data_IF_207454743156
#
_entry.id   IF_207454743156
#
_cell.length_a   1.000
_cell.length_b   1.000
_cell.length_c   1.000
_cell.angle_alpha   90.00
_cell.angle_beta   90.00
_cell.angle_gamma   90.00
#
_symmetry.space_group_name_H-M   'P 1'
#
loop_
_entity.id
_entity.type
_entity.pdbx_description
1 polymer ?
#
# COMPACT_ATOMS: atom_id res chain seq x y z
N UNK A 1 2.15 -26.11 22.10
CA UNK A 1 2.40 -26.37 21.21
C UNK A 1 1.25 -26.98 20.46
N UNK A 2 0.51 -28.32 20.84
CA UNK A 2 -0.25 -29.49 20.51
C UNK A 2 -1.85 -28.72 20.52
N UNK A 3 -2.02 -27.65 21.28
CA UNK A 3 -3.13 -26.94 21.32
C UNK A 3 -3.05 -25.88 20.35
N UNK A 4 -2.35 -25.12 20.25
CA UNK A 4 -1.93 -23.79 19.10
C UNK A 4 -1.91 -24.19 17.45
N UNK A 5 -1.47 -25.24 17.55
CA UNK A 5 -1.71 -26.34 15.75
C UNK A 5 -3.05 -26.97 15.92
N UNK A 6 -3.89 -27.52 16.95
CA UNK A 6 -5.07 -27.76 17.17
C UNK A 6 -6.01 -26.48 16.24
N UNK A 7 -5.67 -25.42 16.97
CA UNK A 7 -6.50 -24.05 16.99
C UNK A 7 -6.22 -23.56 15.48
N UNK A 8 -5.17 -23.32 15.36
CA UNK A 8 -4.40 -23.04 13.49
C UNK A 8 -5.25 -24.00 12.84
N UNK A 9 -5.16 -25.24 12.79
CA UNK A 9 -5.79 -26.05 11.74
C UNK A 9 -7.48 -26.43 11.27
N UNK A 10 -8.08 -25.58 12.44
CA UNK A 10 -9.83 -25.43 12.47
C UNK A 10 -9.63 -23.84 12.33
N UNK A 11 -9.16 -23.34 11.53
CA UNK A 11 -9.08 -21.62 11.19
C UNK A 11 -8.49 -21.69 9.41
N UNK A 12 -8.31 -23.15 8.97
CA UNK A 12 -8.40 -22.89 7.57
C UNK A 12 -9.96 -23.06 6.64
N UNK A 13 -10.14 -22.52 6.15
CA UNK A 13 -11.37 -22.50 5.18
C UNK A 13 -11.02 -23.23 4.63
N UNK A 14 -11.64 -24.32 4.03
CA UNK A 14 -11.67 -25.01 3.09
C UNK A 14 -12.08 -24.62 1.39
N UNK A 15 -11.38 -25.09 0.52
CA UNK A 15 -11.00 -25.09 -0.78
C UNK A 15 -12.67 -24.78 -1.29
N UNK A 16 -13.77 -25.69 -0.67
CA UNK A 16 -15.01 -25.19 -1.42
C UNK A 16 -15.97 -24.16 -0.87
N UNK A 17 -15.90 -24.20 0.35
CA UNK A 17 -16.01 -22.85 1.30
C UNK A 17 -15.78 -21.47 0.45
N UNK A 18 -14.26 -21.56 -0.01
CA UNK A 18 -14.13 -20.53 -0.58
C UNK A 18 -14.74 -19.97 -1.66
N UNK A 19 -14.89 -21.34 -2.77
CA UNK A 19 -15.68 -20.83 -3.92
C UNK A 19 -17.23 -20.93 -3.56
N UNK A 20 -17.89 -21.03 -2.66
CA UNK A 20 -19.26 -21.00 -1.85
C UNK A 20 -19.33 -19.66 -1.73
N UNK A 21 -18.15 -18.90 -0.90
CA UNK A 21 -18.76 -17.23 -0.71
C UNK A 21 -18.65 -16.81 -1.85
N UNK A 22 -17.21 -16.57 -2.78
CA UNK A 22 -17.67 -16.15 -3.59
C UNK A 22 -18.49 -16.05 -4.73
N UNK A 23 -19.01 -17.10 -4.80
CA UNK A 23 -20.36 -17.03 -5.31
C UNK A 23 -21.38 -16.78 -5.30
N UNK A 24 -21.93 -16.32 -4.28
CA UNK A 24 -22.55 -16.00 -3.01
C UNK A 24 -22.43 -14.63 -3.34
N UNK A 25 -21.28 -13.73 -3.25
CA UNK A 25 -20.88 -12.51 -3.64
C UNK A 25 -21.26 -12.00 -5.08
N UNK A 26 -20.84 -13.13 -6.02
CA UNK A 26 -21.57 -12.82 -7.27
C UNK A 26 -23.18 -12.64 -7.03
N UNK A 27 -23.57 -13.59 -6.75
CA UNK A 27 -25.35 -13.54 -6.59
C UNK A 27 -25.36 -12.37 -6.34
N UNK A 28 -24.84 -11.71 -5.32
CA UNK A 28 -25.73 -10.43 -4.36
C UNK A 28 -25.20 -9.09 -5.71
N UNK A 29 -23.89 -9.66 -5.89
CA UNK A 29 -23.68 -8.45 -6.96
C UNK A 29 -24.43 -7.97 -7.83
N UNK A 30 -25.03 -9.13 -8.78
CA UNK A 30 -25.90 -9.78 -9.78
C UNK A 30 -27.16 -8.93 -9.27
N UNK A 31 -27.89 -8.83 -8.06
CA UNK A 31 -29.15 -8.85 -7.36
C UNK A 31 -29.22 -6.95 -7.73
N UNK A 32 -27.93 -6.60 -6.75
CA UNK A 32 -28.10 -4.79 -6.87
C UNK A 32 -26.82 -4.90 -7.55
N UNK A 33 -26.59 -4.26 -8.57
CA UNK A 33 -25.25 -4.24 -9.45
C UNK A 33 -24.58 -2.27 -9.27
N UNK A 34 -25.64 -1.73 -8.67
CA UNK A 34 -25.24 -0.21 -8.61
C UNK A 34 -25.97 0.13 -7.22
N UNK A 35 -25.42 -0.02 -6.36
CA UNK A 35 -25.80 0.08 -5.12
C UNK A 35 -25.96 2.18 -4.72
N UNK A 36 -27.34 2.18 -4.40
CA UNK A 36 -26.72 4.00 -4.05
C UNK A 36 -26.52 4.36 -3.10
N UNK A 37 -25.88 5.85 -3.11
CA UNK A 37 -24.88 6.45 -2.41
C UNK A 37 -25.48 6.56 -0.97
N UNK A 38 -26.52 6.37 -0.85
CA UNK A 38 -27.18 6.51 0.70
C UNK A 38 -27.01 4.99 1.23
N UNK A 39 -26.93 4.03 0.70
CA UNK A 39 -26.55 2.73 1.00
C UNK A 39 -24.98 2.37 1.51
N UNK A 40 -23.97 2.93 0.58
CA UNK A 40 -22.79 3.10 0.45
C UNK A 40 -22.35 3.80 1.84
N UNK A 41 -22.86 4.97 2.15
CA UNK A 41 -22.59 5.63 3.41
C UNK A 41 -22.76 4.81 4.48
N UNK A 42 -24.20 3.79 4.51
CA UNK A 42 -24.19 3.33 5.41
C UNK A 42 -23.28 2.30 5.71
N UNK A 43 -22.93 1.70 4.97
CA UNK A 43 -21.59 0.56 4.61
C UNK A 43 -20.10 1.35 5.56
N UNK A 44 -19.93 2.71 4.71
CA UNK A 44 -18.79 3.14 5.13
C UNK A 44 -19.47 4.04 7.21
N UNK A 45 -20.38 3.62 7.34
CA UNK A 45 -20.91 4.48 8.60
C UNK A 45 -20.87 3.16 9.49
N UNK A 46 -21.34 2.07 9.19
CA UNK A 46 -20.88 1.04 10.09
C UNK A 46 -19.65 0.63 10.36
N UNK A 47 -18.64 0.45 9.11
CA UNK A 47 -17.15 0.31 9.79
C UNK A 47 -16.57 1.07 10.43
N UNK A 48 -16.84 2.56 9.97
CA UNK A 48 -16.36 3.45 11.30
C UNK A 48 -16.84 3.44 12.67
N UNK A 49 -18.39 3.00 13.08
CA UNK A 49 -18.68 2.82 14.28
C UNK A 49 -18.11 1.86 14.99
N UNK A 50 -17.60 0.61 14.41
CA UNK A 50 -17.34 -0.60 14.60
C UNK A 50 -15.51 -0.82 15.00
N UNK A 51 -14.89 0.09 13.74
CA UNK A 51 -13.56 0.41 14.49
C UNK A 51 -13.32 1.27 15.44
N UNK A 52 -14.21 2.19 15.78
CA UNK A 52 -14.23 2.99 17.44
C UNK A 52 -14.51 2.46 18.20
N UNK A 53 -15.63 1.40 18.04
CA UNK A 53 -16.55 0.93 19.33
C UNK A 53 -15.32 -0.22 19.96
N UNK A 54 -14.79 -0.51 19.01
CA UNK A 54 -13.29 -1.91 18.96
C UNK A 54 -12.41 -1.92 19.37
N UNK A 55 -12.00 -0.66 19.32
CA UNK A 55 -10.45 0.00 19.39
C UNK A 55 -9.66 -0.78 20.00
N UNK A 56 -9.81 -1.03 21.13
CA UNK A 56 -9.16 -1.75 22.30
C UNK A 56 -8.67 -3.02 22.02
N UNK A 57 -10.13 -4.03 21.87
CA UNK A 57 -9.89 -5.34 21.21
C UNK A 57 -8.83 -5.64 19.98
N UNK A 58 -8.94 -4.48 19.03
CA UNK A 58 -7.91 -4.40 17.85
C UNK A 58 -6.43 -3.93 17.91
N UNK A 59 -5.83 -3.11 19.34
CA UNK A 59 -5.12 -2.84 20.16
C UNK A 59 -4.20 -4.07 20.18
N UNK A 60 -4.90 -4.82 21.62
CA UNK A 60 -5.08 -5.81 22.03
C UNK A 60 -4.14 -7.47 20.77
N UNK A 61 -5.06 -7.45 20.10
CA UNK A 61 -4.94 -8.29 19.09
C UNK A 61 -4.22 -8.35 17.73
N UNK A 62 -3.76 -7.72 17.79
CA UNK A 62 -2.38 -6.57 16.94
C UNK A 62 -1.07 -6.80 17.83
N UNK A 63 -1.27 -6.44 19.14
CA UNK A 63 -0.13 -6.49 20.21
C UNK A 63 0.28 -7.74 20.13
N UNK A 64 -0.49 -9.34 20.10
CA UNK A 64 -0.79 -10.30 20.73
C UNK A 64 0.05 -11.25 19.77
N UNK A 65 -0.21 -10.87 18.57
CA UNK A 65 0.34 -11.41 17.19
C UNK A 65 1.75 -11.26 17.14
N UNK A 66 2.17 -10.02 17.30
CA UNK A 66 3.93 -9.16 17.46
C UNK A 66 4.55 -9.71 18.60
N UNK A 67 3.55 -10.37 19.07
CA UNK A 67 3.87 -10.76 20.71
C UNK A 67 4.64 -9.23 21.79
N UNK A 68 4.35 -8.02 21.08
CA UNK A 68 4.55 -6.63 21.67
C UNK A 68 4.37 -5.68 20.38
N UNK A 69 3.05 -4.96 20.52
CA UNK A 69 3.39 -3.82 19.58
C UNK A 69 2.55 -2.74 20.47
N UNK A 70 3.51 -1.83 20.10
CA UNK A 70 2.50 -0.43 21.57
C UNK A 70 1.67 -0.24 20.78
N UNK A 71 0.76 0.45 21.93
CA UNK A 71 -0.42 0.79 21.60
C UNK A 71 -0.92 2.14 21.00
N UNK A 72 -0.09 3.11 21.04
CA UNK A 72 0.02 4.05 20.35
C UNK A 72 0.80 3.89 18.92
N UNK A 73 1.08 2.92 18.65
CA UNK A 73 1.83 3.16 17.70
C UNK A 73 0.72 2.58 16.58
N UNK A 74 -0.21 1.23 17.07
CA UNK A 74 -1.33 0.71 16.37
C UNK A 74 -2.72 1.60 16.45
N UNK A 75 -2.96 2.68 17.28
CA UNK A 75 -3.60 4.33 16.83
C UNK A 75 -3.54 5.00 16.05
N UNK A 76 -2.03 5.42 16.05
CA UNK A 76 -1.20 6.49 14.95
C UNK A 76 -1.38 6.02 13.71
N UNK A 77 -1.26 4.58 13.77
CA UNK A 77 -0.51 4.15 12.44
C UNK A 77 -1.84 3.40 11.53
N UNK A 78 -2.69 2.42 12.36
CA UNK A 78 -3.59 1.59 11.77
C UNK A 78 -5.38 2.42 12.32
N UNK A 79 -5.10 2.55 13.32
CA UNK A 79 -6.46 3.12 13.93
C UNK A 79 -7.46 4.33 12.94
N UNK A 80 -6.25 5.13 13.29
CA UNK A 80 -6.42 6.73 13.33
C UNK A 80 -6.01 6.71 11.26
N UNK A 81 -5.46 6.18 10.96
CA UNK A 81 -5.62 6.39 9.20
C UNK A 81 -7.25 5.79 8.57
N UNK A 82 -7.31 4.36 9.38
CA UNK A 82 -8.70 3.58 8.85
C UNK A 82 -9.76 4.63 9.32
N UNK A 83 -10.21 5.65 10.35
CA UNK A 83 -11.10 6.21 10.42
C UNK A 83 -11.03 7.64 9.45
N UNK A 84 -9.78 7.73 9.64
CA UNK A 84 -9.50 9.17 8.59
C UNK A 84 -10.32 8.82 6.68
N UNK A 85 -9.79 8.13 6.53
CA UNK A 85 -9.82 7.17 5.03
C UNK A 85 -11.47 7.35 5.18
N UNK A 86 -12.11 6.39 5.78
CA UNK A 86 -13.49 6.02 5.79
C UNK A 86 -14.39 7.74 6.20
N UNK A 87 -13.34 8.78 6.69
CA UNK A 87 -14.39 9.80 6.94
C UNK A 87 -14.24 10.82 5.56
N UNK A 88 -13.36 10.28 5.02
CA UNK A 88 -12.81 11.60 3.83
C UNK A 88 -13.24 10.68 2.75
N UNK A 89 -14.04 9.22 2.92
CA UNK A 89 -14.90 8.90 1.53
C UNK A 89 -15.94 9.08 2.02
N UNK A 90 -16.42 8.94 2.91
CA UNK A 90 -17.74 9.62 3.15
C UNK A 90 -18.23 10.76 2.97
N UNK A 91 -17.39 11.77 3.25
CA UNK A 91 -17.83 12.76 2.88
C UNK A 91 -17.65 13.12 0.52
N UNK A 92 -17.15 12.88 0.37
CA UNK A 92 -16.54 12.70 -1.15
C UNK A 92 -17.30 11.72 -2.05
N UNK A 93 -18.13 10.99 -1.68
CA UNK A 93 -18.88 10.02 -2.00
C UNK A 93 -19.64 10.11 -3.38
N UNK A 94 -20.92 11.46 -2.76
CA UNK A 94 -22.22 11.86 -3.56
C UNK A 94 -20.52 12.53 -4.97
N UNK A 95 -19.54 13.31 -4.51
CA UNK A 95 -19.15 13.95 -5.36
C UNK A 95 -18.41 12.71 -6.55
N UNK A 96 -17.91 11.77 -5.87
CA UNK A 96 -17.12 11.03 -7.01
C UNK A 96 -18.21 10.02 -7.97
N UNK A 97 -19.50 9.99 -6.88
CA UNK A 97 -20.38 9.14 -8.17
C UNK A 97 -20.77 9.89 -8.66
N UNK A 98 -20.96 11.38 -9.04
CA UNK A 98 -21.79 12.02 -10.25
C UNK A 98 -21.46 11.79 -11.81
N UNK A 99 -22.01 11.60 -12.18
CA UNK A 99 -21.01 11.52 -13.78
C UNK A 99 -20.23 12.66 -14.26
N UNK A 100 -18.73 12.11 -14.61
CA UNK A 100 -18.15 13.37 -15.30
C UNK A 100 -18.34 13.59 -16.72
N UNK A 101 -18.58 14.88 -16.81
CA UNK A 101 -19.22 15.36 -18.50
C UNK A 101 -17.96 15.34 -19.15
N UNK A 102 -17.91 14.96 -20.33
CA UNK A 102 -17.18 15.12 -21.58
C UNK A 102 -17.04 16.10 -22.65
N UNK A 103 -16.20 16.75 -23.09
CA UNK A 103 -16.63 17.27 -24.40
C UNK A 103 -16.90 16.89 -25.82
N UNK A 104 -17.71 17.27 -26.81
CA UNK A 104 -17.68 16.15 -27.83
C UNK A 104 -17.38 17.11 -28.90
N UNK A 105 -16.75 16.55 -29.96
CA UNK A 105 -15.99 17.18 -30.88
C UNK A 105 -17.63 17.74 -31.77
N UNK A 106 -16.72 18.69 -32.66
CA UNK A 106 -17.53 19.10 -33.58
C UNK A 106 -18.37 18.11 -34.84
N UNK A 107 -17.84 17.26 -35.28
CA UNK A 107 -18.11 16.14 -35.74
C UNK A 107 -18.91 15.40 -35.49
N UNK A 108 -19.25 15.47 -34.36
CA UNK A 108 -20.14 14.51 -34.02
C UNK A 108 -21.31 14.66 -33.18
N UNK A 109 -21.51 16.34 -33.41
CA UNK A 109 -22.71 17.48 -32.71
C UNK A 109 -23.81 16.82 -33.70
N UNK A 110 -25.44 17.11 -32.88
CA UNK A 110 -25.45 17.30 -31.56
C UNK A 110 -25.28 15.76 -30.86
N UNK A 111 -24.84 15.97 -30.11
CA UNK A 111 -24.31 14.98 -29.25
C UNK A 111 -23.81 15.85 -27.58
N UNK A 112 -23.95 14.72 -26.78
CA UNK A 112 -23.63 14.56 -25.20
C UNK A 112 -22.41 13.84 -24.81
N UNK A 113 -21.48 14.04 -24.42
CA UNK A 113 -20.65 12.37 -23.82
C UNK A 113 -20.39 12.74 -22.06
N UNK A 114 -20.58 11.72 -21.09
CA UNK A 114 -20.41 11.77 -20.13
C UNK A 114 -19.75 10.60 -19.36
N UNK A 115 -18.80 10.09 -18.31
CA UNK A 115 -18.40 8.89 -18.26
C UNK A 115 -19.04 8.84 -16.77
N UNK A 116 -19.35 7.32 -16.57
CA UNK A 116 -20.09 6.86 -15.57
C UNK A 116 -19.76 5.85 -14.65
N UNK A 117 -19.48 6.06 -13.07
CA UNK A 117 -18.48 5.04 -12.90
C UNK A 117 -19.35 4.05 -11.90
N UNK A 118 -19.48 2.91 -12.78
CA UNK A 118 -20.15 1.83 -11.66
C UNK A 118 -18.92 0.85 -11.12
N UNK A 119 -19.81 -0.37 -10.19
CA UNK A 119 -18.82 -0.92 -9.74
C UNK A 119 -18.29 -1.90 -10.40
N UNK A 120 -17.55 -2.68 -10.21
CA UNK A 120 -16.47 -3.58 -10.63
C UNK A 120 -17.27 -4.99 -10.78
N UNK A 121 -17.88 -5.21 -9.90
CA UNK A 121 -18.43 -6.17 -9.21
C UNK A 121 -17.97 -7.13 -7.38
N UNK A 122 -17.25 -8.33 -7.58
CA UNK A 122 -16.65 -8.99 -6.66
C UNK A 122 -15.05 -8.98 -6.27
N UNK A 123 -14.77 -7.92 -5.47
CA UNK A 123 -13.13 -7.34 -5.32
C UNK A 123 -12.06 -8.27 -4.55
N UNK A 124 -11.35 -9.11 -5.03
CA UNK A 124 -10.26 -9.59 -3.59
C UNK A 124 -9.42 -9.05 -3.11
N UNK A 125 -9.07 -9.04 -1.74
CA UNK A 125 -7.87 -8.16 -1.30
C UNK A 125 -7.11 -9.16 -0.26
N UNK A 126 -5.91 -9.10 -0.40
CA UNK A 126 -4.79 -9.97 -0.08
C UNK A 126 -4.04 -9.06 0.58
N UNK A 127 -4.37 -9.33 2.36
CA UNK A 127 -3.86 -8.51 2.94
C UNK A 127 -2.54 -8.60 3.84
N UNK A 128 -1.45 -8.16 4.00
CA UNK A 128 0.10 -8.55 4.25
C UNK A 128 -0.13 -8.42 6.06
N UNK A 129 0.98 -8.92 6.61
CA UNK A 129 1.06 -8.79 8.33
C UNK A 129 1.47 -7.39 9.03
N UNK A 130 2.10 -6.79 8.51
CA UNK A 130 2.85 -5.54 8.82
C UNK A 130 2.12 -4.47 9.48
N UNK A 131 0.69 -3.76 8.95
CA UNK A 131 -0.39 -3.26 9.40
C UNK A 131 -1.49 -3.67 9.06
N UNK A 132 -2.17 -5.23 9.66
CA UNK A 132 -3.05 -6.09 8.99
C UNK A 132 -4.59 -5.21 9.51
N UNK A 133 -4.40 -4.08 10.21
CA UNK A 133 -5.70 -3.57 10.08
C UNK A 133 -5.54 -2.59 8.97
N UNK A 134 -5.29 -1.54 9.29
CA UNK A 134 -4.84 -0.20 8.15
C UNK A 134 -4.11 -1.12 6.45
N UNK A 135 -3.87 -1.88 6.27
CA UNK A 135 -3.93 -2.65 5.13
C UNK A 135 -5.24 -3.43 4.68
N UNK A 136 -6.03 -3.84 5.85
CA UNK A 136 -7.30 -4.38 5.12
C UNK A 136 -8.54 -3.07 5.16
N UNK A 137 -8.60 -2.30 5.83
CA UNK A 137 -9.54 -1.04 5.94
C UNK A 137 -9.45 -0.15 4.91
N UNK A 138 -8.60 0.26 4.58
CA UNK A 138 -8.16 1.27 3.41
C UNK A 138 -8.60 0.39 1.85
N UNK A 139 -8.06 -0.57 1.37
CA UNK A 139 -9.06 -1.44 -0.17
C UNK A 139 -10.16 -1.47 0.11
N UNK A 140 -10.50 -2.11 1.53
CA UNK A 140 -12.29 -2.19 1.99
C UNK A 140 -13.28 -1.07 1.72
N UNK A 141 -12.31 0.07 2.31
CA UNK A 141 -13.34 1.73 2.30
C UNK A 141 -13.45 2.10 0.64
N UNK A 142 -12.15 1.96 -0.29
CA UNK A 142 -12.49 2.03 -1.52
C UNK A 142 -13.29 1.06 -2.28
N UNK A 143 -13.38 0.10 -2.28
CA UNK A 143 -14.42 -0.96 -2.46
C UNK A 143 -15.15 -0.34 -2.40
N UNK A 144 -15.71 -0.74 -0.82
CA UNK A 144 -17.62 -0.09 -0.60
C UNK A 144 -17.75 1.04 -1.18
N UNK A 145 -16.95 2.22 -0.81
CA UNK A 145 -17.48 3.16 -1.64
C UNK A 145 -17.42 3.46 -3.35
N UNK A 146 -16.85 2.60 -4.10
CA UNK A 146 -17.13 2.32 -5.30
C UNK A 146 -18.77 1.22 -5.79
N UNK A 147 -19.13 0.43 -4.41
CA UNK A 147 -20.33 -0.28 -4.65
C UNK A 147 -20.00 -1.49 -4.57
N UNK A 148 -18.85 -2.56 -4.20
CA UNK A 148 -18.73 -3.60 -4.91
C UNK A 148 -18.75 -4.65 -3.25
N UNK A 149 -18.42 -5.94 -3.89
CA UNK A 149 -18.52 -7.21 -3.10
C UNK A 149 -16.95 -6.95 -2.86
N UNK A 150 -16.74 -7.64 -1.31
CA UNK A 150 -15.29 -7.77 -1.03
C UNK A 150 -14.89 -9.24 -0.16
N UNK A 151 -13.93 -9.54 -0.96
CA UNK A 151 -13.23 -10.54 0.43
C UNK A 151 -12.02 -10.48 0.62
N UNK A 152 -11.87 -10.43 2.00
CA UNK A 152 -10.28 -9.88 2.30
C UNK A 152 -9.32 -11.45 3.04
N UNK A 153 -8.49 -11.87 2.22
CA UNK A 153 -7.64 -12.83 2.42
C UNK A 153 -6.48 -12.12 3.60
N UNK A 154 -6.74 -12.28 4.82
CA UNK A 154 -5.58 -11.74 6.03
C UNK A 154 -4.88 -12.99 5.98
N UNK A 155 -3.43 -12.34 6.56
CA UNK A 155 -2.58 -12.99 6.74
C UNK A 155 -2.43 -14.00 7.51
N UNK A 156 -1.52 -15.11 7.91
CA UNK A 156 -1.57 -16.22 8.10
C UNK A 156 -0.62 -15.79 9.46
N UNK A 157 0.33 -14.59 9.38
CA UNK A 157 1.18 -14.37 10.27
C UNK A 157 0.55 -13.47 11.60
N UNK A 158 -0.69 -12.79 11.06
CA UNK A 158 -1.49 -12.04 12.60
C UNK A 158 -2.95 -12.87 12.68
N UNK A 159 -2.68 -14.32 13.34
CA UNK A 159 -4.09 -15.03 13.22
C UNK A 159 -5.05 -14.24 14.24
N UNK A 160 -4.26 -13.77 15.83
CA UNK A 160 -5.67 -12.74 16.54
C UNK A 160 -5.79 -11.76 15.69
N UNK A 161 -5.72 -10.60 14.88
CA UNK A 161 -6.21 -9.71 14.23
C UNK A 161 -7.34 -10.41 13.50
N UNK A 162 -6.73 -11.22 12.72
CA UNK A 162 -7.43 -12.13 12.06
C UNK A 162 -8.58 -12.34 11.75
N UNK A 163 -8.64 -13.46 13.00
CA UNK A 163 -9.81 -13.92 14.17
C UNK A 163 -11.09 -12.94 14.38
N UNK A 164 -10.49 -11.76 14.85
CA UNK A 164 -10.93 -10.77 15.87
C UNK A 164 -11.51 -9.75 14.71
N UNK A 165 -10.94 -9.58 13.17
CA UNK A 165 -11.78 -8.83 12.28
C UNK A 165 -12.86 -9.90 11.54
N UNK A 166 -12.85 -10.98 11.32
CA UNK A 166 -13.66 -12.22 10.89
C UNK A 166 -14.82 -11.95 11.44
N UNK A 167 -14.90 -11.81 12.64
CA UNK A 167 -15.90 -11.67 13.80
C UNK A 167 -16.58 -10.39 13.35
N UNK A 168 -15.80 -9.25 13.96
CA UNK A 168 -15.93 -8.11 13.47
C UNK A 168 -17.24 -7.66 12.53
N UNK A 169 -15.79 -8.03 11.39
CA UNK A 169 -16.88 -7.65 10.05
C UNK A 169 -18.52 -8.16 10.14
N UNK A 170 -18.26 -9.40 10.64
CA UNK A 170 -19.48 -10.29 10.17
C UNK A 170 -20.76 -9.88 11.08
N UNK A 171 -20.32 -9.26 12.35
CA UNK A 171 -21.52 -8.57 12.80
C UNK A 171 -21.85 -7.49 12.62
N UNK A 172 -21.66 -6.49 11.82
CA UNK A 172 -22.07 -5.41 10.91
C UNK A 172 -22.33 -5.38 8.87
N UNK A 173 -21.95 -6.67 8.50
CA UNK A 173 -21.72 -6.75 6.93
C UNK A 173 -22.07 -8.34 7.17
N UNK A 174 -22.96 -8.59 6.21
CA UNK A 174 -23.39 -10.16 5.90
C UNK A 174 -22.13 -10.59 4.98
N UNK A 175 -22.09 -11.66 4.26
CA UNK A 175 -20.87 -12.72 4.12
C UNK A 175 -20.68 -12.07 2.28
N UNK A 176 -22.09 -11.74 1.81
CA UNK A 176 -22.27 -11.83 0.34
C UNK A 176 -21.55 -9.88 -0.20
N UNK A 177 -21.46 -9.38 1.36
CA UNK A 177 -21.18 -8.02 0.97
C UNK A 177 -19.48 -7.72 1.16
N UNK A 178 -19.15 -8.30 2.62
CA UNK A 178 -17.98 -8.20 3.15
C UNK A 178 -17.68 -9.95 3.62
N UNK A 179 -16.71 -10.78 3.41
CA UNK A 179 -16.03 -11.90 4.34
C UNK A 179 -14.80 -11.85 4.15
N UNK A 180 -14.28 -12.28 5.47
CA UNK A 180 -12.89 -12.61 5.51
C UNK A 180 -12.41 -13.99 5.31
N UNK A 181 -11.55 -14.18 5.19
CA UNK A 181 -10.93 -15.70 4.47
C UNK A 181 -9.72 -15.63 5.33
N UNK A 182 -9.35 -16.59 6.04
CA UNK A 182 -8.68 -17.17 6.90
C UNK A 182 -7.75 -18.24 6.50
N UNK A 183 -6.57 -18.74 6.80
CA UNK A 183 -6.05 -20.14 6.31
C UNK A 183 -4.49 -19.54 5.22
N UNK A 184 -3.58 -20.64 5.66
CA UNK A 184 -2.26 -20.53 5.30
C UNK A 184 -1.77 -20.73 3.63
N UNK A 185 -0.69 -20.71 3.38
CA UNK A 185 -0.21 -20.10 1.66
C UNK A 185 -1.16 -20.94 0.82
N UNK A 186 -1.18 -21.66 0.85
CA UNK A 186 -2.44 -22.72 -0.06
C UNK A 186 -4.01 -21.86 -0.24
N UNK A 187 -4.31 -21.85 0.85
CA UNK A 187 -5.73 -20.38 0.91
C UNK A 187 -5.64 -19.46 -0.01
N UNK A 188 -4.14 -19.01 0.05
CA UNK A 188 -3.59 -17.70 -0.70
C UNK A 188 -3.59 -18.10 -1.96
N UNK A 189 -3.04 -19.39 -2.25
CA UNK A 189 -3.20 -19.58 -3.80
C UNK A 189 -4.66 -19.69 -4.61
N UNK A 190 -5.47 -20.76 -3.50
CA UNK A 190 -6.78 -20.76 -4.28
C UNK A 190 -7.54 -19.18 -4.08
N UNK A 191 -7.45 -18.73 -3.39
CA UNK A 191 -7.62 -17.30 -3.51
C UNK A 191 -7.23 -16.01 -4.27
N UNK A 192 -5.96 -16.00 -4.97
CA UNK A 192 -5.56 -15.76 -5.99
C UNK A 192 -5.89 -16.14 -7.69
N UNK A 193 -6.52 -17.63 -7.88
CA UNK A 193 -7.25 -17.55 -8.84
C UNK A 193 -8.98 -17.82 -8.69
N UNK A 194 -9.06 -17.56 -7.90
CA UNK A 194 -10.53 -17.15 -7.91
C UNK A 194 -11.20 -16.06 -9.39
N UNK A 195 -11.93 -15.55 -10.09
CA UNK A 195 -12.70 -14.73 -10.53
C UNK A 195 -12.73 -13.79 -10.35
N UNK A 196 -12.10 -13.24 -9.83
CA UNK A 196 -12.66 -11.75 -9.04
C UNK A 196 -12.50 -10.76 -10.16
N UNK A 197 -13.29 -9.38 -10.15
CA UNK A 197 -13.21 -8.62 -11.20
C UNK A 197 -12.27 -7.46 -11.17
N UNK A 198 -11.61 -7.35 -9.95
CA UNK A 198 -10.53 -6.86 -9.31
C UNK A 198 -9.61 -7.88 -8.52
N UNK A 199 -8.26 -7.55 -8.17
CA UNK A 199 -7.47 -8.54 -7.29
C UNK A 199 -6.36 -7.01 -6.84
N UNK A 200 -6.66 -7.00 -5.23
CA UNK A 200 -5.78 -6.04 -4.76
C UNK A 200 -4.57 -7.35 -3.88
N UNK A 201 -3.69 -6.74 -4.03
CA UNK A 201 -2.50 -7.66 -3.12
C UNK A 201 -1.21 -6.38 -2.95
N UNK A 202 -1.05 -6.62 -1.29
CA UNK A 202 -0.18 -6.06 -0.57
C UNK A 202 0.79 -7.06 -0.32
N UNK A 203 2.05 -6.78 -0.26
CA UNK A 203 2.87 -7.91 0.22
C UNK A 203 4.42 -7.44 -0.62
N UNK A 204 5.28 -8.92 -0.90
CA UNK A 204 6.62 -9.23 -0.84
C UNK A 204 6.70 -9.34 -2.82
N UNK A 205 7.58 -8.38 -3.28
CA UNK A 205 7.51 -8.65 -4.66
C UNK A 205 7.38 -9.82 -5.62
N UNK A 206 8.26 -10.62 -4.89
CA UNK A 206 8.22 -12.39 -5.53
C UNK A 206 6.76 -13.00 -5.58
N UNK A 207 6.07 -12.43 -4.39
CA UNK A 207 4.42 -13.09 -3.58
C UNK A 207 3.64 -12.44 -5.21
N UNK A 208 3.85 -11.50 -5.03
CA UNK A 208 2.84 -10.45 -5.90
C UNK A 208 2.84 -10.58 -7.18
N UNK A 209 4.13 -11.48 -8.00
CA UNK A 209 4.52 -12.42 -9.24
C UNK A 209 3.84 -13.19 -9.24
N UNK A 210 3.95 -14.08 -8.36
CA UNK A 210 2.71 -15.21 -8.65
C UNK A 210 1.01 -14.56 -8.15
N UNK A 211 0.73 -14.08 -7.57
CA UNK A 211 -0.61 -13.13 -8.00
C UNK A 211 -0.83 -13.07 -9.36
N UNK A 212 0.16 -11.71 -9.96
CA UNK A 212 -0.06 -11.63 -11.14
C UNK A 212 -0.54 -12.65 -12.42
N UNK A 213 0.61 -13.79 -12.08
CA UNK A 213 0.12 -14.83 -13.04
C UNK A 213 -1.01 -15.41 -12.85
N UNK A 214 -1.41 -15.97 -11.88
CA UNK A 214 -2.54 -16.42 -11.28
C UNK A 214 -4.25 -15.43 -11.71
N UNK A 215 -3.86 -14.20 -11.54
CA UNK A 215 -4.83 -13.35 -11.88
C UNK A 215 -4.88 -13.08 -13.36
N UNK A 216 -4.19 -14.03 -14.38
CA UNK A 216 -3.92 -13.18 -15.66
C UNK A 216 -4.84 -14.58 -16.04
N UNK A 217 -5.23 -16.18 -15.43
CA UNK A 217 -5.68 -16.80 -15.81
C UNK A 217 -6.71 -16.88 -16.44
N UNK A 218 -7.43 -15.99 -15.52
CA UNK A 218 -8.71 -15.01 -15.43
C UNK A 218 -8.87 -13.53 -16.19
N UNK A 219 -7.81 -13.32 -16.37
CA UNK A 219 -8.04 -11.79 -16.93
C UNK A 219 -8.40 -11.04 -15.75
N UNK A 220 -8.29 -10.94 -14.06
CA UNK A 220 -8.66 -9.85 -13.49
C UNK A 220 -7.45 -9.14 -13.22
N UNK A 221 -7.93 -7.87 -13.65
CA UNK A 221 -7.14 -7.04 -13.00
C UNK A 221 -6.49 -6.75 -11.85
N UNK A 222 -5.22 -6.07 -11.68
CA UNK A 222 -4.17 -6.59 -10.37
C UNK A 222 -4.56 -4.94 -10.45
N UNK A 223 -3.94 -5.07 -8.56
CA UNK A 223 -3.46 -3.71 -8.31
C UNK A 223 -2.44 -4.49 -7.02
N UNK A 224 -0.88 -4.06 -7.54
CA UNK A 224 0.02 -4.47 -6.57
C UNK A 224 0.95 -3.66 -5.35
N UNK A 225 0.47 -3.71 -4.29
CA UNK A 225 1.01 -2.52 -3.34
C UNK A 225 2.76 -3.49 -2.93
N UNK A 226 3.46 -3.12 -3.62
CA UNK A 226 5.26 -4.09 -3.04
C UNK A 226 5.82 -3.38 -2.42
N UNK A 227 7.07 -3.77 -2.07
CA UNK A 227 8.00 -2.59 -1.10
C UNK A 227 9.37 -1.95 -1.88
N UNK A 228 10.34 -2.38 -1.57
CA UNK A 228 11.12 -1.83 -2.18
C UNK A 228 12.52 -1.17 -1.23
N UNK A 229 13.54 -1.00 -2.06
CA UNK A 229 14.50 -0.23 -1.21
C UNK A 229 14.51 1.46 -1.25
N UNK A 230 13.78 1.85 -0.41
CA UNK A 230 13.36 2.98 -0.22
C UNK A 230 14.58 3.90 0.31
N UNK A 231 15.20 4.70 -0.41
CA UNK A 231 16.12 5.64 -0.26
C UNK A 231 15.94 7.20 0.60
N UNK A 232 16.78 7.06 1.49
CA UNK A 232 16.71 8.76 2.24
C UNK A 232 17.73 9.60 1.85
N UNK A 233 17.77 10.62 1.04
CA UNK A 233 18.94 11.38 0.90
C UNK A 233 19.16 12.79 1.44
N UNK A 234 20.26 13.12 2.38
CA UNK A 234 20.51 14.34 3.13
C UNK A 234 21.31 14.40 2.35
N UNK A 235 20.92 16.06 2.17
CA UNK A 235 21.39 16.89 1.47
C UNK A 235 23.02 17.67 2.49
N UNK A 236 23.58 18.97 1.41
CA UNK A 236 24.67 19.36 2.24
C UNK A 236 24.41 20.29 3.65
N UNK A 237 22.81 20.68 3.31
CA UNK A 237 23.11 22.12 3.85
C UNK A 237 21.72 21.97 4.89
N UNK A 238 21.21 20.57 4.92
CA UNK A 238 20.39 20.60 5.99
C UNK A 238 20.85 20.25 7.51
N UNK A 239 20.09 20.68 8.41
CA UNK A 239 20.57 20.30 9.97
C UNK A 239 20.12 19.05 9.63
N UNK A 240 21.32 18.44 10.36
CA UNK A 240 21.99 16.84 10.50
C UNK A 240 20.72 16.20 11.66
N UNK A 241 20.43 17.11 12.86
CA UNK A 241 19.44 16.42 13.75
C UNK A 241 18.12 16.43 13.08
N UNK A 242 17.70 16.94 12.60
CA UNK A 242 15.89 17.45 12.21
C UNK A 242 16.07 15.96 10.89
N UNK A 243 16.91 15.76 9.87
CA UNK A 243 16.67 15.06 9.36
C UNK A 243 16.83 13.19 9.70
N UNK A 244 18.23 13.07 10.64
CA UNK A 244 18.33 12.23 11.67
C UNK A 244 16.98 11.72 12.43
N UNK A 245 16.40 12.63 13.25
CA UNK A 245 14.90 12.75 13.76
C UNK A 245 14.29 11.96 12.93
N UNK A 246 14.07 12.73 11.96
CA UNK A 246 12.97 11.96 10.73
C UNK A 246 12.50 10.89 10.09
N UNK A 247 14.38 10.68 9.75
CA UNK A 247 14.74 9.22 9.48
C UNK A 247 14.59 8.64 10.42
N UNK A 248 15.22 8.45 11.96
CA UNK A 248 15.14 7.84 12.97
C UNK A 248 13.83 7.13 13.24
N UNK A 249 12.57 8.29 13.07
CA UNK A 249 10.93 7.63 13.67
C UNK A 249 10.95 6.99 12.02
N UNK A 250 11.23 7.19 11.63
CA UNK A 250 10.59 6.21 10.03
C UNK A 250 10.64 4.82 9.86
N UNK A 251 12.34 4.92 10.19
CA UNK A 251 12.87 3.58 10.40
C UNK A 251 12.44 2.87 11.26
N UNK A 252 12.23 3.48 12.84
CA UNK A 252 12.33 2.41 13.91
C UNK A 252 10.46 2.29 14.24
N UNK A 253 9.50 3.28 13.71
CA UNK A 253 8.36 2.73 13.90
C UNK A 253 7.90 1.17 13.25
N UNK A 254 6.88 0.62 13.97
CA UNK A 254 6.98 -1.08 13.88
C UNK A 254 8.12 -1.37 13.39
N UNK A 255 9.05 -1.42 14.27
CA UNK A 255 10.52 -1.62 14.33
C UNK A 255 11.11 -1.52 12.68
N UNK A 256 10.89 -1.03 11.77
CA UNK A 256 11.11 -0.86 10.41
C UNK A 256 10.35 -1.92 9.24
N UNK A 257 9.55 -2.26 10.17
CA UNK A 257 8.91 -3.61 9.51
C UNK A 257 7.49 -2.87 8.63
N UNK A 258 8.42 -2.07 7.41
CA UNK A 258 6.74 -0.66 6.64
C UNK A 258 7.68 -1.01 5.71
N UNK A 259 6.57 -1.26 4.86
CA UNK A 259 7.00 -0.69 2.83
C UNK A 259 7.67 0.28 2.50
N UNK A 260 7.31 1.39 2.72
CA UNK A 260 8.16 2.93 2.93
C UNK A 260 8.95 3.18 3.98
N UNK A 261 9.64 2.63 4.94
CA UNK A 261 10.40 2.52 5.93
C UNK A 261 11.64 3.63 5.08
N UNK A 262 12.49 4.37 5.28
CA UNK A 262 13.55 4.51 4.95
C UNK A 262 14.39 2.62 4.95
N UNK A 263 15.30 2.29 3.58
CA UNK A 263 15.82 1.39 3.44
C UNK A 263 17.05 1.30 3.87
N UNK A 264 17.51 2.28 3.49
CA UNK A 264 19.01 3.24 3.06
C UNK A 264 18.99 4.55 3.07
N UNK A 265 20.10 5.23 3.92
CA UNK A 265 20.69 6.30 4.07
C UNK A 265 21.55 7.04 3.07
N UNK A 266 21.44 8.10 2.37
CA UNK A 266 22.71 8.63 1.33
C UNK A 266 22.73 9.88 2.17
N UNK A 267 24.34 9.94 2.38
CA UNK A 267 25.07 10.98 3.48
C UNK A 267 26.06 11.47 3.15
N UNK A 268 25.69 12.58 2.54
CA UNK A 268 27.21 13.49 2.05
C UNK A 268 28.90 12.60 2.97
N UNK A 269 29.98 12.37 2.16
CA UNK A 269 30.76 11.66 3.42
C UNK A 269 31.66 12.49 3.83
N UNK A 270 31.92 13.67 3.92
CA UNK A 270 31.92 14.55 4.85
C UNK A 270 31.12 14.74 6.48
N UNK A 271 30.23 14.48 5.53
CA UNK A 271 29.24 14.29 7.40
C UNK A 271 28.65 12.92 7.44
N UNK A 272 28.84 11.53 7.15
CA UNK A 272 28.24 10.34 7.73
C UNK A 272 28.70 10.31 9.45
N UNK A 273 30.13 10.87 9.84
CA UNK A 273 30.20 10.74 11.46
C UNK A 273 29.14 11.55 12.33
N UNK A 274 29.12 13.05 11.32
CA UNK A 274 28.18 14.08 12.50
C UNK A 274 26.48 13.03 12.21
N UNK A 275 26.36 12.23 11.17
CA UNK A 275 24.88 12.16 11.05
C UNK A 275 24.52 10.64 12.24
N UNK A 276 25.89 10.06 11.80
CA UNK A 276 25.56 8.64 13.02
C UNK A 276 25.04 8.74 14.37
N UNK A 277 26.29 10.42 14.69
CA UNK A 277 26.02 10.73 15.91
C UNK A 277 24.22 11.60 16.33
N UNK A 278 24.07 11.94 15.56
CA UNK A 278 22.86 12.75 15.54
C UNK A 278 21.31 11.43 15.00
N UNK A 279 21.84 10.58 14.53
CA UNK A 279 20.33 9.90 14.06
C UNK A 279 21.03 8.71 15.68
N UNK A 280 22.06 8.33 16.53
CA UNK A 280 21.82 7.71 17.73
C UNK A 280 20.97 8.39 18.86
N UNK A 281 21.94 9.58 18.81
CA UNK A 281 20.75 10.65 19.81
C UNK A 281 19.30 10.32 19.67
N UNK A 282 18.76 10.88 18.35
CA UNK A 282 16.86 10.60 17.95
C UNK A 282 16.86 9.23 18.67
N UNK A 283 17.75 8.44 17.80
CA UNK A 283 16.98 6.75 18.37
C UNK A 283 17.27 6.68 20.15
N UNK A 284 17.72 6.86 20.57
CA UNK A 284 17.88 6.47 22.30
C UNK A 284 16.83 8.16 23.12
N UNK A 285 16.61 8.66 22.44
CA UNK A 285 15.71 9.79 22.79
C UNK A 285 14.21 9.26 22.27
N UNK A 286 13.91 8.56 21.60
CA UNK A 286 12.73 8.13 21.21
C UNK A 286 12.40 6.99 22.18
N UNK A 287 13.50 5.90 22.26
CA UNK A 287 13.67 4.54 22.92
C UNK A 287 14.56 4.29 23.80
N UNK A 288 14.57 4.96 25.31
CA UNK A 288 15.78 5.05 26.13
C UNK A 288 16.77 3.49 26.71
N UNK A 289 15.35 2.77 26.29
CA UNK A 289 16.00 1.43 27.04
C UNK A 289 15.17 0.73 25.40
N UNK A 290 15.58 -0.58 25.39
CA UNK A 290 14.76 -1.88 24.68
C UNK A 290 13.99 -2.85 25.28
N UNK A 291 14.66 -3.63 26.12
CA UNK A 291 14.20 -4.00 26.91
C UNK A 291 12.99 -3.73 28.09
N UNK A 292 11.83 -4.13 28.33
CA UNK A 292 11.06 -3.96 28.96
C UNK A 292 10.00 -2.57 28.73
N UNK A 293 10.47 -2.00 27.17
CA UNK A 293 9.89 -0.61 26.63
C UNK A 293 8.55 -0.58 25.81
N UNK A 294 7.24 -0.11 26.47
CA UNK A 294 6.24 -0.30 25.66
C UNK A 294 5.74 -0.16 24.70
N UNK A 295 6.90 1.05 24.04
CA UNK A 295 7.01 1.71 22.63
C UNK A 295 7.67 0.92 21.57
N UNK A 296 8.50 0.22 21.60
CA UNK A 296 9.40 -0.69 21.21
C UNK A 296 8.62 -2.13 20.71
N UNK A 297 8.15 -1.89 19.23
CA UNK A 297 7.49 -3.31 18.78
C UNK A 297 8.54 -3.98 18.48
N UNK A 298 8.46 -5.40 18.67
CA UNK A 298 9.01 -6.60 18.04
C UNK A 298 8.67 -7.22 16.71
N UNK A 299 9.92 -8.03 16.55
CA UNK A 299 9.76 -8.93 15.32
C UNK A 299 8.70 -9.25 14.67
N UNK A 300 7.45 -9.84 13.97
CA UNK A 300 6.32 -10.47 13.93
C UNK A 300 6.38 -11.52 13.75
N UNK A 301 7.75 -12.68 13.43
CA UNK A 301 8.10 -14.30 14.35
C UNK A 301 9.41 -14.05 13.94
N UNK A 302 9.75 -15.59 14.34
CA UNK A 302 11.09 -15.73 14.32
C UNK A 302 12.21 -16.38 13.08
N UNK A 303 11.02 -16.63 12.32
CA UNK A 303 11.97 -16.57 10.62
C UNK A 303 11.82 -15.04 10.23
N UNK A 304 11.20 -14.13 10.21
CA UNK A 304 11.89 -12.56 10.08
C UNK A 304 12.71 -11.93 11.31
N UNK A 305 13.15 -12.65 12.06
CA UNK A 305 14.11 -12.54 12.70
C UNK A 305 15.38 -12.78 12.55
N UNK A 306 15.21 -14.19 12.36
CA UNK A 306 16.17 -15.02 12.21
C UNK A 306 16.90 -14.56 10.33
N UNK A 307 15.83 -14.06 9.84
CA UNK A 307 16.32 -13.54 8.04
C UNK A 307 17.13 -12.00 8.40
N UNK A 308 16.86 -11.11 9.57
CA UNK A 308 17.21 -10.40 10.09
C UNK A 308 18.89 -10.41 10.27
N UNK A 309 18.82 -11.34 11.41
CA UNK A 309 20.58 -11.83 11.88
C UNK A 309 21.11 -11.94 10.81
N UNK A 310 20.30 -13.24 9.81
CA UNK A 310 21.39 -13.40 8.52
C UNK A 310 21.81 -12.38 7.51
N UNK A 311 21.04 -10.91 7.67
CA UNK A 311 21.59 -9.75 6.73
C UNK A 311 22.76 -8.93 7.80
N UNK A 312 22.48 -8.85 9.06
CA UNK A 312 23.66 -8.50 9.66
C UNK A 312 25.20 -9.54 9.63
N UNK A 313 24.94 -10.77 9.55
CA UNK A 313 26.15 -12.06 9.88
C UNK A 313 26.64 -11.45 8.40
N UNK A 314 26.17 -11.84 7.04
CA UNK A 314 26.31 -11.23 5.97
C UNK A 314 26.99 -10.26 5.45
N UNK A 315 26.58 -9.08 6.36
CA UNK A 315 27.24 -8.00 5.92
C UNK A 315 28.40 -7.47 6.85
N UNK A 316 28.58 -8.29 7.74
CA UNK A 316 29.75 -8.29 8.61
C UNK A 316 30.56 -9.04 8.56
N UNK A 317 30.49 -10.36 7.73
CA UNK A 317 31.64 -11.17 7.09
C UNK A 317 32.32 -10.30 5.63
N UNK A 318 31.49 -9.75 5.26
CA UNK A 318 32.13 -9.18 3.82
C UNK A 318 32.42 -7.38 4.16
N UNK A 319 32.99 -7.07 5.47
CA UNK A 319 33.59 -5.96 6.00
C UNK A 319 32.82 -4.59 6.24
N UNK A 320 31.58 -4.70 6.55
CA UNK A 320 30.47 -3.79 6.76
C UNK A 320 31.03 -3.88 8.39
N UNK A 321 30.84 -2.46 8.47
CA UNK A 321 30.89 -2.14 10.14
C UNK A 321 29.18 -1.72 11.33
N UNK A 322 29.31 -2.94 11.60
CA UNK A 322 27.93 -2.68 12.30
C UNK A 322 28.09 -2.28 14.01
N UNK A 323 27.36 -1.09 14.03
CA UNK A 323 26.93 -0.15 15.15
C UNK A 323 25.44 -0.21 16.06
N UNK A 324 25.77 -1.62 16.73
CA UNK A 324 24.26 -1.20 17.35
C UNK A 324 24.40 -0.07 18.12
N UNK A 325 22.60 0.44 18.18
CA UNK A 325 22.28 1.40 19.02
C UNK A 325 21.74 0.82 20.68
N UNK A 326 21.45 -0.45 20.58
CA UNK A 326 21.28 -0.91 21.84
C UNK A 326 22.19 -2.28 22.42
N UNK A 327 21.80 -2.70 23.49
CA UNK A 327 22.59 -4.17 23.85
C UNK A 327 21.77 -5.23 22.80
N UNK A 328 21.73 -6.41 23.53
CA UNK A 328 20.79 -7.36 23.14
C UNK A 328 19.47 -7.26 23.32
N UNK A 329 18.78 -7.35 22.23
CA UNK A 329 17.33 -7.55 22.49
C UNK A 329 17.05 -9.40 23.43
N UNK A 330 15.78 -9.02 23.83
CA UNK A 330 15.40 -10.26 24.53
C UNK A 330 13.85 -10.61 23.52
N UNK A 331 14.07 -11.64 23.16
CA UNK A 331 12.89 -12.59 22.32
C UNK A 331 12.80 -12.16 21.13
N UNK A 332 11.65 -11.41 20.86
CA UNK A 332 11.58 -10.93 18.90
C UNK A 332 11.95 -9.42 19.04
N UNK A 333 12.09 -9.03 20.06
CA UNK A 333 12.68 -7.59 20.35
C UNK A 333 13.96 -7.22 19.93
N UNK A 334 14.37 -6.86 18.67
CA UNK A 334 15.41 -6.88 17.99
C UNK A 334 16.09 -5.29 17.51
N UNK A 335 16.72 -4.84 18.56
CA UNK A 335 17.66 -3.52 18.59
C UNK A 335 18.06 -3.30 17.10
N UNK A 336 17.97 -1.43 17.09
CA UNK A 336 18.37 -0.87 16.39
C UNK A 336 19.65 -0.86 16.07
N UNK A 337 20.48 -0.99 14.16
CA UNK A 337 21.66 -1.11 14.22
C UNK A 337 21.66 -0.35 12.68
N UNK A 338 23.03 0.75 13.10
CA UNK A 338 23.31 1.32 11.61
C UNK A 338 24.56 0.12 10.98
N UNK A 339 24.80 -0.23 9.77
CA UNK A 339 25.82 -0.47 8.93
C UNK A 339 26.44 0.72 7.84
N UNK A 340 28.09 0.62 7.92
CA UNK A 340 28.90 1.76 7.13
C UNK A 340 29.71 0.87 6.31
N UNK A 341 30.34 1.19 5.39
CA UNK A 341 31.18 0.19 4.61
C UNK A 341 30.75 -0.73 3.96
N UNK A 342 29.14 -0.76 3.56
CA UNK A 342 28.34 -1.56 2.99
C UNK A 342 28.64 -1.65 1.36
N UNK A 343 28.76 -2.58 1.04
CA UNK A 343 28.92 -2.78 -0.44
C UNK A 343 28.12 -3.50 -1.33
N UNK A 344 27.49 -3.65 -2.66
CA UNK A 344 26.25 -3.94 -3.22
C UNK A 344 25.96 -5.96 -3.47
N UNK A 345 27.11 -6.49 -2.98
CA UNK A 345 26.93 -7.49 -2.94
C UNK A 345 26.60 -8.42 -1.94
N UNK A 346 26.28 -7.40 -0.48
CA UNK A 346 25.91 -7.28 0.64
C UNK A 346 24.10 -7.89 0.80
N UNK A 347 23.64 -8.62 1.42
CA UNK A 347 22.18 -9.41 1.16
C UNK A 347 21.58 -7.97 1.50
N UNK A 348 21.67 -7.48 2.37
CA UNK A 348 21.09 -6.12 3.05
C UNK A 348 20.86 -5.65 2.08
N UNK A 349 22.12 -5.15 0.93
CA UNK A 349 21.76 -3.88 0.07
C UNK A 349 21.05 -4.39 -1.65
N UNK A 350 20.37 -5.69 -1.38
CA UNK A 350 19.87 -6.53 -2.17
C UNK A 350 18.55 -6.60 -2.06
N UNK A 351 18.33 -7.00 -0.99
CA UNK A 351 16.81 -7.04 -0.83
C UNK A 351 16.34 -6.56 0.37
N UNK A 352 14.62 -5.43 0.41
CA UNK A 352 14.65 -4.68 1.22
C UNK A 352 14.59 -5.68 2.90
N UNK A 353 15.23 -4.43 3.19
CA UNK A 353 15.46 -4.90 4.87
C UNK A 353 13.89 -5.34 5.91
N UNK A 354 13.25 -4.50 5.46
CA UNK A 354 11.79 -4.78 6.34
C UNK A 354 12.00 -5.11 8.27
N UNK A 355 12.54 -3.94 8.12
CA UNK A 355 13.74 -4.23 10.25
C UNK A 355 14.30 -3.04 10.51
N UNK A 356 14.81 -3.46 11.50
CA UNK A 356 15.68 -2.26 12.23
C UNK A 356 16.83 -2.32 12.42
N UNK A 357 17.41 -2.42 10.75
CA UNK A 357 18.50 -2.20 9.83
C UNK A 357 18.49 -0.61 9.35
N UNK A 358 19.32 0.12 9.18
CA UNK A 358 19.78 1.09 8.68
C UNK A 358 21.75 1.02 7.69
N UNK A 359 21.63 0.88 6.55
CA UNK A 359 22.76 0.90 5.70
C UNK A 359 22.89 2.39 5.76
N UNK A 360 23.95 3.12 5.73
CA UNK A 360 24.50 4.51 5.46
C UNK A 360 25.53 4.58 4.30
N UNK A 361 25.18 5.07 3.19
CA UNK A 361 25.93 4.98 1.87
C UNK A 361 26.24 6.25 1.80
N UNK A 362 28.01 6.21 1.89
CA UNK A 362 28.51 8.13 1.74
C UNK A 362 28.42 8.52 0.49
N UNK A 363 28.32 9.63 -0.25
CA UNK A 363 28.55 10.25 -1.37
C UNK A 363 29.12 11.59 -1.44
N UNK A 364 29.83 12.09 -2.63
CA UNK A 364 30.31 13.05 -3.15
C UNK A 364 29.42 14.21 -3.50
N UNK A 365 28.24 14.10 -4.37
CA UNK A 365 27.45 15.00 -4.93
C UNK A 365 25.84 14.74 -5.09
N UNK A 366 25.18 15.20 -5.54
CA UNK A 366 23.46 14.44 -6.14
C UNK A 366 23.72 13.89 -7.51
N UNK A 367 24.27 13.87 -7.80
CA UNK A 367 24.40 12.74 -9.13
C UNK A 367 24.85 11.48 -8.87
N UNK A 368 25.74 11.63 -8.31
CA UNK A 368 26.45 10.15 -7.65
C UNK A 368 25.20 9.73 -6.94
N UNK A 369 24.63 10.28 -6.02
CA UNK A 369 23.48 9.66 -5.15
C UNK A 369 22.37 9.30 -6.42
N UNK A 370 22.05 9.93 -7.58
CA UNK A 370 20.73 9.59 -7.93
C UNK A 370 21.15 8.47 -9.02
N UNK A 371 22.67 8.73 -9.38
CA UNK A 371 22.84 7.65 -10.54
C UNK A 371 23.24 6.01 -9.04
N UNK A 372 23.32 6.35 -8.27
CA UNK A 372 23.40 5.15 -7.38
C UNK A 372 22.28 4.63 -7.28
N UNK A 373 20.84 5.16 -7.01
CA UNK A 373 19.49 5.07 -7.00
C UNK A 373 18.77 4.40 -7.83
N UNK A 374 19.10 5.30 -9.48
CA UNK A 374 18.72 4.88 -10.81
C UNK A 374 18.98 3.40 -11.26
N UNK A 375 20.22 2.98 -10.52
CA UNK A 375 20.58 1.57 -10.86
C UNK A 375 20.08 0.96 -10.19
N UNK A 376 18.94 0.75 -9.36
CA UNK A 376 18.55 0.11 -8.49
C UNK A 376 17.07 -0.34 -9.37
N UNK A 377 16.21 -0.95 -8.82
CA UNK A 377 14.99 -1.07 -8.81
C UNK A 377 13.76 -0.17 -8.21
N UNK A 378 12.64 0.75 -8.91
CA UNK A 378 12.16 1.56 -8.74
C UNK A 378 11.70 1.29 -7.18
N UNK A 379 12.01 2.20 -6.01
CA UNK A 379 10.94 2.33 -4.69
C UNK A 379 10.03 2.45 -4.77
N UNK A 380 9.17 1.45 -3.69
CA UNK A 380 8.08 2.34 -3.51
C UNK A 380 7.73 3.88 -2.98
N UNK A 381 9.17 4.29 -1.93
CA UNK A 381 8.96 5.42 -1.50
C UNK A 381 10.46 6.17 -1.75
N UNK A 382 10.28 7.81 -1.98
CA UNK A 382 11.49 8.32 -1.88
C UNK A 382 11.67 9.48 -0.94
N UNK A 383 12.64 9.86 0.05
CA UNK A 383 12.90 10.93 0.73
C UNK A 383 14.31 11.69 0.47
N UNK A 384 14.20 13.32 0.73
CA UNK A 384 14.58 13.66 0.50
C UNK A 384 15.07 14.81 1.52
N UNK A 385 16.01 15.18 2.16
CA UNK A 385 16.26 16.12 3.32
C UNK A 385 17.46 17.50 2.91
N UNK A 386 16.56 18.34 2.47
CA UNK A 386 17.03 19.82 2.01
C UNK A 386 16.24 20.64 1.88
N UNK A 387 16.17 22.25 1.88
CA UNK A 387 15.33 23.14 1.83
C UNK A 387 15.62 23.84 -0.03
N UNK A 388 16.49 23.62 -0.48
CA UNK A 388 16.88 24.26 -1.61
C UNK A 388 16.04 23.98 -2.95
N UNK A 389 15.00 24.87 -3.62
CA UNK A 389 14.05 24.34 -3.97
C UNK A 389 14.61 23.90 -5.65
N UNK A 390 15.82 24.26 -5.59
CA UNK A 390 16.18 23.63 -7.09
C UNK A 390 16.54 22.21 -7.12
N UNK A 391 17.48 21.54 -5.89
CA UNK A 391 17.76 20.43 -5.17
C UNK A 391 16.80 19.41 -4.86
N UNK A 392 15.25 20.05 -4.64
CA UNK A 392 14.32 19.24 -4.59
C UNK A 392 13.71 18.76 -5.76
N UNK A 393 13.79 20.19 -7.32
CA UNK A 393 13.09 19.73 -8.18
C UNK A 393 14.00 18.68 -9.08
N UNK A 394 15.29 18.74 -8.90
CA UNK A 394 16.60 17.85 -9.28
C UNK A 394 15.53 15.94 -8.84
N UNK A 395 15.87 16.56 -7.60
CA UNK A 395 15.30 14.76 -7.00
C UNK A 395 13.68 14.40 -7.45
N UNK A 396 12.85 15.33 -7.87
CA UNK A 396 11.68 14.41 -8.84
C UNK A 396 12.02 14.41 -9.94
N UNK A 397 12.35 14.97 -10.65
CA UNK A 397 13.09 15.21 -11.88
C UNK A 397 14.25 14.06 -12.89
N UNK A 398 14.99 13.64 -11.91
CA UNK A 398 16.30 13.00 -12.08
C UNK A 398 15.66 11.48 -11.51
N UNK A 399 15.20 11.01 -10.29
CA UNK A 399 14.44 9.72 -9.84
C UNK A 399 13.26 9.46 -10.15
N UNK A 400 12.87 8.15 -9.49
CA UNK A 400 11.80 7.64 -10.37
C UNK A 400 11.39 6.66 -8.88
N UNK A 401 10.17 6.69 -8.42
CA UNK A 401 9.47 6.28 -7.31
C UNK A 401 7.86 5.97 -7.22
N UNK A 402 7.36 5.39 -6.34
CA UNK A 402 6.07 5.40 -6.15
C UNK A 402 5.62 6.23 -5.94
N UNK A 403 6.41 7.09 -4.62
CA UNK A 403 6.00 8.40 -3.85
C UNK A 403 7.02 8.80 -3.79
N UNK A 404 7.15 10.43 -2.95
CA UNK A 404 8.19 11.04 -2.83
C UNK A 404 7.73 12.22 -1.72
N UNK A 405 8.63 12.00 -0.24
CA UNK A 405 8.29 12.96 0.65
C UNK A 405 9.30 13.74 0.52
N UNK A 406 9.16 14.64 0.49
CA UNK A 406 10.21 16.06 0.73
C UNK A 406 10.40 16.76 2.61
N UNK A 407 11.54 16.30 2.91
CA UNK A 407 11.82 16.56 4.63
C UNK A 407 10.82 16.18 5.44
N UNK A 408 10.53 14.83 5.07
CA UNK A 408 10.38 14.26 6.66
C UNK A 408 9.81 12.31 5.75
N UNK A 409 9.56 11.86 6.58
CA UNK A 409 9.15 10.34 5.94
C UNK A 409 7.59 9.45 6.62
N UNK A 410 7.38 8.72 5.35
CA UNK A 410 6.10 8.05 6.01
C UNK A 410 4.52 9.07 5.55
N UNK A 411 4.81 10.21 6.29
CA UNK A 411 3.26 10.87 6.02
C UNK A 411 2.52 11.22 4.85
N UNK A 412 3.50 10.63 3.31
CA UNK A 412 2.96 10.78 2.28
C UNK A 412 1.75 9.42 2.15
N UNK A 413 2.05 8.55 3.00
CA UNK A 413 1.24 7.39 3.04
C UNK A 413 0.02 7.79 3.82
N UNK A 414 -0.39 8.92 4.51
CA UNK A 414 -1.45 8.95 5.49
C UNK A 414 -2.34 9.71 4.33
N UNK A 415 -2.23 10.84 3.37
CA UNK A 415 -2.67 11.84 3.01
C UNK A 415 -3.68 10.90 1.62
N UNK A 416 -4.95 11.19 2.27
CA UNK A 416 -6.29 10.50 1.60
C UNK A 416 -6.59 11.08 0.10
N UNK A 417 -6.19 12.04 -0.22
CA UNK A 417 -5.91 13.08 -1.37
C UNK A 417 -4.74 13.22 -2.28
N UNK A 418 -4.26 11.84 -2.19
CA UNK A 418 -3.24 11.56 -3.11
C UNK A 418 -3.16 10.26 -3.42
N UNK A 419 -2.46 9.94 -4.61
CA UNK A 419 -2.59 8.22 -5.08
C UNK A 419 -1.42 7.68 -4.40
N UNK A 420 -1.64 6.27 -3.49
CA UNK A 420 -0.52 5.89 -3.51
C UNK A 420 -0.75 4.51 -3.80
N UNK A 421 0.76 4.18 -4.23
CA UNK A 421 1.33 2.86 -5.40
C UNK A 421 3.11 3.02 -5.72
N UNK A 422 2.65 1.72 -6.09
CA UNK A 422 4.23 1.72 -6.81
C UNK A 422 4.61 1.92 -8.18
N UNK A 423 5.72 1.73 -8.62
CA UNK A 423 5.97 1.03 -9.84
C UNK A 423 6.88 0.08 -10.37
N UNK A 424 6.57 -0.93 -11.34
CA UNK A 424 8.28 -1.44 -11.73
C UNK A 424 8.12 -2.61 -11.01
N UNK A 425 9.40 -2.57 -9.95
CA UNK A 425 9.19 -3.86 -8.75
C UNK A 425 8.50 -3.58 -7.70
N UNK A 426 8.27 -2.16 -7.23
CA UNK A 426 7.42 -1.43 -6.06
C UNK A 426 5.99 -2.07 -6.45
N UNK A 427 5.78 -1.85 -7.36
CA UNK A 427 4.25 -2.58 -7.93
C UNK A 427 3.71 -2.01 -8.99
N UNK A 428 1.74 -1.91 -8.80
CA UNK A 428 1.00 -1.42 -10.22
C UNK A 428 -0.22 -0.78 -9.49
N UNK A 429 -0.54 0.17 -10.35
CA UNK A 429 -1.96 0.94 -9.79
C UNK A 429 -1.55 1.48 -8.74
N UNK A 430 -2.69 1.85 -7.97
CA UNK A 430 -2.63 3.00 -6.25
C UNK A 430 -4.15 2.56 -6.34
N UNK A 431 -3.77 3.07 -5.42
CA UNK A 431 -5.49 3.04 -4.02
C UNK A 431 -5.18 4.20 -3.02
N UNK A 432 -6.28 4.66 -2.63
CA UNK A 432 -6.75 5.98 -1.27
C UNK A 432 -7.26 6.65 -2.03
N UNK A 433 -8.34 7.68 -0.87
CA UNK A 433 -9.36 8.63 -1.56
C UNK A 433 -10.32 8.16 -3.04
N UNK A 434 -9.76 8.97 -3.74
CA UNK A 434 -10.83 8.87 -4.89
C UNK A 434 -10.09 8.10 -6.09
N UNK A 435 -8.71 8.09 -5.89
CA UNK A 435 -7.79 7.60 -6.86
C UNK A 435 -8.43 5.67 -6.45
N UNK A 436 -8.45 4.99 -5.14
CA UNK A 436 -8.75 3.83 -4.63
C UNK A 436 -10.68 3.97 -5.17
N UNK A 437 -11.37 4.91 -5.37
CA UNK A 437 -12.95 4.80 -5.75
C UNK A 437 -12.97 4.50 -7.44
N UNK A 438 -11.85 5.43 -8.04
CA UNK A 438 -11.32 4.81 -9.83
C UNK A 438 -11.04 3.77 -9.81
N UNK A 439 -9.81 3.13 -9.05
CA UNK A 439 -9.79 1.79 -9.43
C UNK A 439 -10.62 0.38 -8.60
N UNK A 440 -11.34 0.70 -8.00
CA UNK A 440 -12.16 -0.21 -7.96
C UNK A 440 -13.76 0.36 -9.10
N UNK A 441 -13.86 1.28 -9.75
CA UNK A 441 -14.65 1.05 -10.69
C UNK A 441 -14.89 1.02 -12.14
N UNK A 442 -15.48 1.00 -12.72
CA UNK A 442 -15.44 0.84 -14.05
C UNK A 442 -15.74 1.96 -14.82
N UNK A 443 -15.12 2.88 -15.21
CA UNK A 443 -15.28 4.29 -16.14
C UNK A 443 -15.78 3.82 -17.45
N UNK A 444 -16.93 3.98 -17.35
CA UNK A 444 -18.13 3.71 -18.76
C UNK A 444 -18.11 5.08 -19.50
N UNK A 445 -17.66 5.39 -20.77
CA UNK A 445 -18.17 5.76 -21.64
C UNK A 445 -19.55 6.09 -22.06
N UNK A 446 -20.19 6.97 -21.92
CA UNK A 446 -21.67 7.54 -22.66
C UNK A 446 -22.14 8.20 -23.56
N UNK A 447 -21.79 7.68 -24.78
CA UNK A 447 -22.19 8.96 -26.02
C UNK A 447 -23.25 9.08 -26.10
N UNK A 448 -24.31 10.16 -26.23
CA UNK A 448 -25.50 10.28 -26.44
C UNK A 448 -26.02 11.30 -27.63
N UNK A 449 -26.46 10.54 -28.82
CA UNK A 449 -27.27 11.15 -29.45
C UNK A 449 -28.45 11.54 -30.03
N UNK A 450 -28.49 12.96 -29.55
CA UNK A 450 -29.78 13.25 -30.28
C UNK A 450 -30.91 12.99 -31.17
N UNK A 451 -32.03 13.34 -31.38
CA UNK A 451 -32.80 12.72 -32.42
C UNK A 451 -32.57 12.77 -33.86
N UNK A 452 -31.76 14.72 -34.06
CA UNK A 452 -31.16 14.60 -35.30
C UNK A 452 -30.03 13.91 -35.60
N UNK A 453 -29.59 13.31 -36.44
CA UNK A 453 -28.89 12.49 -37.12
C UNK A 453 -28.05 13.04 -37.98
N UNK A 454 -27.29 13.70 -37.37
CA UNK A 454 -25.87 14.54 -38.77
C UNK A 454 -25.02 13.25 -39.46
N UNK A 455 -24.97 11.93 -38.66
CA UNK A 455 -24.18 11.27 -39.30
C UNK A 455 -24.49 10.51 -40.88
N UNK A 456 -25.84 10.63 -41.18
CA UNK A 456 -26.42 10.57 -42.30
C UNK A 456 -25.73 10.75 -43.42
N UNK A 457 -25.08 12.29 -42.98
CA UNK A 457 -24.50 12.83 -44.13
C UNK A 457 -22.42 11.68 -44.63
N UNK A 458 -22.00 10.93 -43.59
CA UNK A 458 -21.03 9.86 -43.69
C UNK A 458 -21.39 8.76 -44.08
N UNK A 459 -22.89 8.19 -44.18
CA UNK A 459 -23.57 7.06 -44.28
C UNK A 459 -23.14 6.53 -46.17
N UNK A 460 -23.06 5.29 -46.40
CA UNK A 460 -22.94 4.82 -47.52
C UNK A 460 -24.21 5.18 -47.97
N UNK A 461 -24.27 5.36 -49.40
CA UNK A 461 -23.15 5.56 -50.76
C UNK A 461 -21.78 6.43 -50.56
N UNK A 462 -20.35 6.60 -50.78
CA UNK A 462 -19.43 7.12 -50.44
C UNK A 462 -19.28 7.57 -51.55
N UNK A 463 -18.38 8.91 -51.66
CA UNK A 463 -18.02 9.81 -52.74
C UNK A 463 -19.36 11.08 -52.87
N UNK A 464 -19.79 10.99 -51.67
CA UNK A 464 -20.97 12.25 -51.53
C UNK A 464 -19.89 13.90 -51.85
N UNK A 465 -20.44 14.64 -52.78
CA UNK A 465 -19.77 16.24 -52.58
C UNK A 465 -19.70 16.48 -51.12
N UNK A 466 -20.80 16.27 -49.96
CA UNK A 466 -20.52 16.73 -48.46
C UNK A 466 -19.62 15.92 -48.22
N UNK A 467 -19.08 14.55 -48.45
CA UNK A 467 -18.47 13.50 -47.72
C UNK A 467 -16.82 14.31 -48.37
N UNK A 468 -16.82 14.24 -49.77
CA UNK A 468 -15.68 15.28 -50.10
C UNK A 468 -14.89 16.35 -49.31
N UNK A 469 -16.27 17.29 -49.02
CA UNK A 469 -15.98 18.50 -48.16
C UNK A 469 -15.69 18.37 -46.63
N UNK A 470 -16.30 17.39 -46.20
CA UNK A 470 -15.74 17.18 -44.93
C UNK A 470 -14.61 16.42 -44.72
N UNK A 471 -14.25 15.70 -45.80
CA UNK A 471 -12.63 14.98 -45.95
C UNK A 471 -11.67 16.09 -45.99
N UNK A 472 -12.04 17.34 -46.85
CA UNK A 472 -11.38 18.71 -47.10
C UNK A 472 -10.75 19.67 -45.60
N UNK A 473 -11.76 19.57 -45.20
CA UNK A 473 -11.88 20.24 -43.65
C UNK A 473 -11.37 19.40 -42.32
N UNK A 474 -11.14 17.83 -42.26
CA UNK A 474 -11.15 17.79 -41.31
C UNK A 474 -9.57 16.79 -41.44
N UNK A 475 -9.21 16.12 -42.64
CA UNK A 475 -7.92 15.52 -42.99
C UNK A 475 -7.55 16.47 -44.00
N UNK A 476 -6.58 17.15 -43.33
CA UNK A 476 -5.57 18.33 -43.91
C UNK A 476 -3.89 17.70 -44.45
#
# INVERSE_FOLDING_TARGET
MSADIAYLQNLQQPLDELQTLFDAQRAAYAANPMPPAAQRQQWLKALRDLLSDERQALIDAISQDFSHRSADETLLAELMPSLHGIHYASQHLKGWMKPSRRKVGIAFQPASAKVVYQPLGVVGVIVPWNYPLYLAIGPLVGALSAGNRVMLKLSESTPATGLLLKELLGRVFPQDLVCVVLGEADIGVAFSRLRFDHLLFTGATSIGKHVMRAAAENLTPVTLELGGKSPAIVSRDVPLKDAAERIAFGKTLNAGQTCVAPDYVLVPEDRVGSFVEAYRQAVRGFYPTLTDNPDYTAIINDRQLARLNGYLSDATSKGALLIPLFDQGQGRRMGHSLLLNVSDDMTVMQDEIFGPVLPIVPYTDLDQAFAYINQRPRPLALYYFGYDKREQQRVLDQTHSGGVCLNDTLLHVAQDDMPFGGIGASGMGHYHGHEGFLTFSKAKGVLIKQRFNAAKLIYPPYGKAIQKLIQKLFIR
#
